data_IF_317337317688
#
_entry.id   IF_317337317688
#
_cell.length_a   1.000
_cell.length_b   1.000
_cell.length_c   1.000
_cell.angle_alpha   90.00
_cell.angle_beta   90.00
_cell.angle_gamma   90.00
#
_symmetry.space_group_name_H-M   'P 1'
#
loop_
_entity.id
_entity.type
_entity.pdbx_description
1 polymer ?
#
# COMPACT_ATOMS: atom_id res chain seq x y z
N UNK A 1 -4.41 -25.30 14.79
CA UNK A 1 -4.73 -23.30 15.14
C UNK A 1 -4.60 -22.85 13.78
N UNK A 2 -3.94 -23.41 12.70
CA UNK A 2 -3.81 -22.90 10.70
C UNK A 2 -4.81 -22.27 10.10
N UNK A 3 -5.95 -23.46 10.28
CA UNK A 3 -6.99 -23.43 9.55
C UNK A 3 -8.10 -21.91 10.12
N UNK A 4 -8.38 -21.81 11.35
CA UNK A 4 -8.93 -20.09 11.21
C UNK A 4 -8.39 -19.29 11.56
N UNK A 5 -7.00 -18.92 11.18
CA UNK A 5 -6.27 -17.49 11.26
C UNK A 5 -6.08 -17.25 9.50
N UNK A 6 -5.93 -18.55 8.54
CA UNK A 6 -6.25 -18.81 7.30
C UNK A 6 -7.33 -18.23 7.16
N UNK A 7 -8.52 -19.01 6.89
CA UNK A 7 -10.03 -18.63 7.05
C UNK A 7 -10.31 -16.88 7.18
N UNK A 8 -9.66 -16.24 8.03
CA UNK A 8 -9.78 -14.95 8.91
C UNK A 8 -9.37 -13.47 8.12
N UNK A 9 -8.38 -14.10 7.26
CA UNK A 9 -7.58 -13.45 6.34
C UNK A 9 -8.30 -13.13 5.16
N UNK A 10 -8.12 -14.73 4.72
CA UNK A 10 -9.31 -14.68 3.34
C UNK A 10 -10.82 -13.77 3.29
N UNK A 11 -11.58 -14.21 4.93
CA UNK A 11 -12.53 -12.97 4.97
C UNK A 11 -12.54 -11.62 4.96
N UNK A 12 -11.37 -11.42 5.37
CA UNK A 12 -10.82 -9.72 5.53
C UNK A 12 -10.47 -9.15 3.96
N UNK A 13 -10.09 -10.06 2.93
CA UNK A 13 -9.53 -10.15 1.88
C UNK A 13 -10.47 -9.76 0.62
N UNK A 14 -11.79 -11.21 0.92
CA UNK A 14 -12.99 -10.55 0.16
C UNK A 14 -13.37 -9.77 0.46
N UNK A 15 -14.40 -9.64 1.76
CA UNK A 15 -14.80 -8.13 1.93
C UNK A 15 -13.92 -7.27 1.29
N UNK A 16 -13.00 -6.96 1.24
CA UNK A 16 -12.04 -5.58 0.73
C UNK A 16 -12.28 -5.50 -1.02
N UNK A 17 -12.52 -6.68 -1.77
CA UNK A 17 -12.55 -6.83 -2.61
C UNK A 17 -13.97 -6.90 -3.23
N UNK A 18 -15.07 -6.81 -2.47
CA UNK A 18 -15.93 -7.44 -2.75
C UNK A 18 -16.63 -5.47 -2.60
N UNK A 19 -16.15 -4.85 -1.79
CA UNK A 19 -16.83 -3.50 -1.59
C UNK A 19 -15.87 -2.97 -3.25
N UNK A 20 -15.20 -3.23 -3.67
CA UNK A 20 -14.40 -2.98 -4.58
C UNK A 20 -15.41 -3.12 -5.96
N UNK A 21 -16.20 -4.54 -5.74
CA UNK A 21 -17.04 -4.53 -6.94
C UNK A 21 -17.90 -4.22 -7.08
N UNK A 22 -18.45 -3.85 -5.69
CA UNK A 22 -19.90 -2.83 -5.73
C UNK A 22 -19.61 -1.76 -6.38
N UNK A 23 -18.46 -0.61 -6.21
CA UNK A 23 -17.70 0.03 -6.80
C UNK A 23 -17.79 0.09 -8.40
N UNK A 24 -17.47 -0.66 -8.64
CA UNK A 24 -17.19 -1.75 -10.19
C UNK A 24 -18.61 -1.14 -10.58
N UNK A 25 -19.84 -2.22 -10.41
CA UNK A 25 -20.98 -2.28 -10.39
C UNK A 25 -21.84 -1.14 -11.08
N UNK A 26 -21.73 0.11 -10.40
CA UNK A 26 -21.99 0.68 -10.29
C UNK A 26 -21.22 2.12 -10.76
N UNK A 27 -20.15 1.93 -11.58
CA UNK A 27 -19.25 3.03 -12.24
C UNK A 27 -19.23 4.11 -11.11
N UNK A 28 -18.86 3.52 -9.65
CA UNK A 28 -18.40 4.82 -9.03
C UNK A 28 -17.23 5.43 -9.03
N UNK A 29 -16.88 6.26 -8.88
CA UNK A 29 -16.08 7.21 -8.86
C UNK A 29 -14.85 6.49 -8.03
N UNK A 30 -13.81 5.85 -7.80
CA UNK A 30 -12.96 5.44 -6.98
C UNK A 30 -12.33 6.14 -6.06
N UNK A 31 -12.17 7.63 -6.49
CA UNK A 31 -11.97 8.38 -5.41
C UNK A 31 -13.06 8.62 -3.69
N UNK A 32 -13.96 8.07 -4.19
CA UNK A 32 -14.89 7.76 -2.82
C UNK A 32 -14.27 6.53 -1.73
N UNK A 33 -13.51 5.83 -2.26
CA UNK A 33 -13.05 5.14 -1.49
C UNK A 33 -11.16 5.34 -1.01
N UNK A 34 -10.82 5.17 -1.84
CA UNK A 34 -9.51 5.74 -2.47
C UNK A 34 -8.91 6.94 -2.39
N UNK A 35 -7.92 7.39 -1.86
CA UNK A 35 -7.28 8.90 -1.86
C UNK A 35 -6.24 9.00 -3.31
N UNK A 36 -7.08 8.44 -4.00
CA UNK A 36 -6.40 8.81 -5.04
C UNK A 36 -6.56 10.07 -6.19
N UNK A 37 -6.15 10.91 -6.39
CA UNK A 37 -6.23 12.44 -6.84
C UNK A 37 -6.85 12.58 -8.20
N UNK A 38 -7.72 11.19 -8.94
CA UNK A 38 -8.14 11.23 -10.44
C UNK A 38 -9.72 10.66 -10.16
N UNK A 39 -10.57 11.39 -10.60
CA UNK A 39 -11.75 10.74 -11.00
C UNK A 39 -11.71 9.47 -11.89
N UNK A 40 -11.87 7.97 -11.92
CA UNK A 40 -11.96 7.02 -12.26
C UNK A 40 -12.28 6.07 -12.26
N UNK A 41 -13.35 5.48 -13.46
CA UNK A 41 -13.88 4.02 -12.65
C UNK A 41 -13.17 2.91 -12.58
N UNK A 42 -13.74 1.93 -11.97
CA UNK A 42 -13.19 0.30 -11.96
C UNK A 42 -13.56 -0.16 -13.21
N UNK A 43 -12.31 -0.77 -14.03
CA UNK A 43 -12.61 -1.24 -15.39
C UNK A 43 -12.60 -2.91 -15.44
N UNK A 44 -11.43 -3.26 -14.63
CA UNK A 44 -11.40 -4.64 -14.01
C UNK A 44 -10.35 -5.04 -12.75
N UNK A 45 -10.70 -6.48 -12.18
CA UNK A 45 -10.40 -6.16 -11.22
C UNK A 45 -9.94 -7.84 -10.93
N UNK A 46 -8.51 -8.37 -10.46
CA UNK A 46 -7.71 -9.42 -10.37
C UNK A 46 -7.85 -10.04 -9.33
N UNK A 47 -7.62 -11.17 -8.99
CA UNK A 47 -7.29 -11.69 -7.83
C UNK A 47 -6.27 -12.71 -7.49
N UNK A 48 -5.73 -12.97 -7.22
CA UNK A 48 -4.24 -13.71 -7.06
C UNK A 48 -3.46 -13.92 -8.58
N UNK A 49 -3.09 -12.33 -8.74
CA UNK A 49 -1.96 -12.31 -10.04
C UNK A 49 -0.96 -12.65 -9.85
N UNK A 50 -0.05 -13.02 -10.78
CA UNK A 50 1.53 -13.35 -11.00
C UNK A 50 2.15 -11.93 -10.63
N UNK A 51 1.81 -10.89 -10.15
CA UNK A 51 2.17 -9.50 -9.59
C UNK A 51 3.14 -9.64 -7.82
N UNK A 52 3.77 -8.91 -7.64
CA UNK A 52 4.13 -9.33 -6.68
C UNK A 52 3.53 -8.81 -5.07
N UNK A 53 2.75 -8.17 -5.28
CA UNK A 53 1.61 -7.53 -4.65
C UNK A 53 0.00 -8.26 -5.09
N UNK A 54 -0.37 -9.85 -4.91
CA UNK A 54 -0.82 -10.37 -5.69
C UNK A 54 -2.84 -10.72 -4.99
N UNK A 55 -2.88 -10.31 -3.70
CA UNK A 55 -4.23 -9.41 -2.89
C UNK A 55 -5.11 -9.35 -4.07
N UNK A 56 -5.07 -8.48 -4.39
CA UNK A 56 -6.17 -7.27 -5.37
C UNK A 56 -5.14 -6.43 -6.38
N UNK A 57 -5.71 -6.33 -7.36
CA UNK A 57 -5.23 -5.47 -8.04
C UNK A 57 -6.53 -4.83 -9.73
N UNK A 58 -6.87 -3.51 -9.22
CA UNK A 58 -7.68 -2.67 -9.98
C UNK A 58 -6.89 -1.95 -11.22
N UNK A 59 -7.80 -2.36 -12.77
CA UNK A 59 -7.26 -1.80 -13.79
C UNK A 59 -8.79 -0.41 -13.60
N UNK A 60 -8.02 0.66 -13.72
CA UNK A 60 -9.07 2.03 -13.88
C UNK A 60 -8.92 1.81 -15.37
N UNK A 61 -10.56 2.54 -16.27
CA UNK A 61 -10.99 3.07 -17.47
C UNK A 61 -9.91 3.73 -18.42
N UNK A 62 -8.47 4.34 -17.60
CA UNK A 62 -7.57 5.36 -18.03
C UNK A 62 -6.57 4.08 -18.14
N UNK A 63 -6.52 2.65 -17.94
CA UNK A 63 -5.77 1.90 -17.80
C UNK A 63 -4.40 1.52 -16.69
N UNK A 64 -4.63 2.30 -16.29
CA UNK A 64 -3.69 2.91 -15.09
C UNK A 64 -4.22 1.53 -13.59
N UNK A 65 -3.22 0.90 -13.16
CA UNK A 65 -3.09 -0.08 -11.93
C UNK A 65 -3.11 0.21 -10.66
N UNK A 66 -3.93 -0.24 -9.55
CA UNK A 66 -3.71 -0.05 -8.43
C UNK A 66 -3.39 -1.08 -7.60
N UNK A 67 -2.57 -1.77 -6.84
CA UNK A 67 -2.35 -3.17 -6.19
C UNK A 67 -2.60 -2.48 -4.69
N UNK A 68 -3.44 -3.86 -4.34
CA UNK A 68 -3.29 -4.05 -2.64
C UNK A 68 -2.67 -5.24 -2.37
N UNK A 69 -2.13 -4.77 -1.05
CA UNK A 69 -1.77 -5.79 -0.28
C UNK A 69 -2.98 -5.32 0.89
N UNK A 70 -3.50 -6.72 1.10
CA UNK A 70 -4.20 -6.65 2.49
C UNK A 70 -3.83 -7.45 3.62
N UNK A 71 -3.76 -6.49 4.44
CA UNK A 71 -3.51 -7.43 6.17
C UNK A 71 -4.52 -7.30 6.84
N UNK A 72 -4.88 -8.14 7.57
CA UNK A 72 -6.55 -8.52 8.40
C UNK A 72 -5.57 -6.87 9.43
N UNK A 73 -4.49 -7.56 10.54
CA UNK A 73 -3.80 -6.47 10.84
C UNK A 73 -2.33 -6.36 10.70
N UNK A 74 -2.25 -5.31 11.02
CA UNK A 74 -0.41 -5.18 10.68
C UNK A 74 -0.02 -4.34 11.73
N UNK A 75 1.20 -4.17 12.41
CA UNK A 75 2.12 -3.27 13.28
C UNK A 75 3.06 -3.19 12.43
N UNK A 76 3.73 -1.60 12.31
CA UNK A 76 5.19 -1.00 12.24
C UNK A 76 5.99 -1.79 12.85
N UNK A 77 6.93 -2.37 11.80
CA UNK A 77 7.69 -2.60 12.23
C UNK A 77 9.15 -2.71 11.50
N UNK A 78 10.23 -2.62 12.18
CA UNK A 78 12.00 -2.78 11.25
C UNK A 78 12.69 -3.79 11.35
N UNK A 79 12.32 -4.53 11.94
CA UNK A 79 12.93 -6.33 11.87
C UNK A 79 12.76 -6.66 10.33
N UNK A 80 13.53 -7.55 9.68
CA UNK A 80 13.58 -7.81 7.88
C UNK A 80 12.23 -8.86 8.24
N UNK A 81 12.02 -9.80 9.32
CA UNK A 81 11.71 -10.97 9.58
C UNK A 81 9.87 -11.13 9.52
N UNK A 82 9.89 -9.06 9.78
CA UNK A 82 8.22 -9.03 10.41
C UNK A 82 7.35 -8.55 8.72
N UNK A 83 6.04 -8.98 8.93
CA UNK A 83 4.95 -8.99 8.31
C UNK A 83 5.10 -7.86 7.24
N UNK A 84 5.07 -6.78 8.06
CA UNK A 84 5.43 -5.30 7.64
C UNK A 84 6.59 -5.05 6.60
N UNK A 85 7.65 -5.20 6.85
CA UNK A 85 8.82 -5.64 5.77
C UNK A 85 8.85 -6.52 4.47
N UNK A 86 7.06 -7.22 5.22
CA UNK A 86 6.90 -8.54 3.90
C UNK A 86 6.39 -7.35 2.76
N UNK A 87 5.61 -6.66 3.30
CA UNK A 87 4.51 -5.92 2.94
C UNK A 87 6.05 -4.54 1.58
N UNK A 88 6.57 -4.11 2.83
CA UNK A 88 7.44 -3.27 1.93
C UNK A 88 8.10 -3.92 0.77
N UNK A 89 8.66 -5.08 0.94
CA UNK A 89 9.34 -5.80 -0.13
C UNK A 89 8.63 -6.20 -1.21
N UNK A 90 7.48 -6.44 -1.02
CA UNK A 90 6.58 -6.71 -2.43
C UNK A 90 6.09 -5.22 -2.80
N UNK A 91 5.99 -4.02 -2.22
CA UNK A 91 5.71 -2.80 -2.75
C UNK A 91 6.96 -1.82 -3.56
N UNK A 92 8.36 -2.27 -3.09
CA UNK A 92 9.42 -2.13 -3.77
C UNK A 92 9.73 -3.10 -4.92
N UNK A 93 9.46 -4.39 -4.87
CA UNK A 93 9.51 -5.78 -6.34
C UNK A 93 8.88 -4.94 -7.07
N UNK A 94 7.09 -4.41 -7.01
CA UNK A 94 6.24 -4.28 -7.76
C UNK A 94 7.11 -2.86 -8.46
N UNK A 95 7.79 -1.75 -7.57
CA UNK A 95 8.38 -0.34 -7.99
C UNK A 95 9.26 -1.05 -9.48
N UNK A 96 10.33 -2.10 -8.50
CA UNK A 96 10.79 -1.93 -9.29
C UNK A 96 10.73 -2.75 -10.80
N UNK A 97 9.36 -3.33 -11.13
CA UNK A 97 9.35 -3.82 -12.61
C UNK A 97 8.83 -2.38 -13.61
N UNK A 98 9.02 -1.49 -13.17
CA UNK A 98 9.05 0.30 -13.94
C UNK A 98 7.44 0.09 -14.67
N UNK A 99 6.70 -0.54 -14.29
CA UNK A 99 5.28 -0.74 -15.21
C UNK A 99 4.78 0.60 -15.02
N UNK A 100 4.75 1.83 -16.61
CA UNK A 100 4.40 3.01 -16.66
C UNK A 100 2.83 3.18 -16.17
N UNK A 101 2.09 2.00 -16.16
CA UNK A 101 0.38 1.72 -15.70
C UNK A 101 0.16 1.89 -14.65
N UNK A 102 1.33 1.66 -13.23
CA UNK A 102 1.25 1.63 -12.28
C UNK A 102 0.96 3.34 -11.35
N UNK A 103 0.15 3.26 -10.75
CA UNK A 103 -0.95 4.21 -10.61
C UNK A 103 -0.70 4.53 -8.73
N UNK A 104 -0.87 3.23 -7.80
CA UNK A 104 -0.43 3.54 -6.44
C UNK A 104 -0.22 1.72 -5.85
N UNK A 105 0.03 2.25 -4.77
CA UNK A 105 0.57 0.87 -3.88
C UNK A 105 -0.37 1.06 -2.66
N UNK A 106 -1.26 0.13 -2.39
CA UNK A 106 -2.37 -0.05 -1.07
C UNK A 106 -1.84 -0.70 -0.13
N UNK A 107 -1.80 -0.88 0.89
CA UNK A 107 -2.11 -1.57 2.33
C UNK A 107 -3.33 -1.23 2.89
N UNK A 108 -4.29 -2.00 2.61
CA UNK A 108 -5.64 -2.52 3.31
C UNK A 108 -5.25 -2.93 4.69
N UNK A 109 -6.14 -2.62 5.71
CA UNK A 109 -5.77 -3.32 6.82
C UNK A 109 -7.20 -2.91 7.64
N UNK A 110 -7.77 -3.70 8.42
CA UNK A 110 -8.98 -3.02 10.11
C UNK A 110 -8.62 -2.16 10.67
N UNK A 111 -9.27 -1.53 11.12
CA UNK A 111 -9.26 -0.09 12.17
C UNK A 111 -8.87 -0.85 13.44
N UNK A 112 -8.12 -2.16 13.51
CA UNK A 112 -7.79 -2.31 14.90
C UNK A 112 -6.20 -2.85 14.45
N UNK A 113 -5.99 -2.67 13.27
CA UNK A 113 -4.46 -2.36 13.35
C UNK A 113 -3.99 -1.22 14.05
N UNK A 114 -2.24 -1.12 14.16
CA UNK A 114 -1.77 -0.30 15.15
C UNK A 114 -1.98 1.23 14.84
N UNK A 115 -2.47 1.30 16.06
CA UNK A 115 -2.41 3.18 15.00
C UNK A 115 -1.08 4.06 14.53
N UNK A 116 -0.06 3.10 14.55
CA UNK A 116 0.97 3.69 14.00
C UNK A 116 1.11 3.83 12.71
N UNK A 117 0.38 2.62 12.12
CA UNK A 117 -0.52 2.36 10.52
C UNK A 117 -1.38 2.91 10.18
N UNK A 118 -2.75 2.55 10.91
CA UNK A 118 -3.64 3.08 10.70
C UNK A 118 -4.28 4.52 10.82
N UNK A 119 -3.22 5.32 11.83
CA UNK A 119 -3.69 6.63 11.62
C UNK A 119 -2.51 7.47 11.34
N UNK A 120 -1.54 7.34 12.09
CA UNK A 120 -0.25 8.07 12.41
C UNK A 120 0.45 8.11 10.73
N UNK A 121 0.76 6.70 10.40
CA UNK A 121 1.56 6.58 9.08
C UNK A 121 0.26 7.46 7.85
N UNK A 122 -0.91 7.09 8.03
CA UNK A 122 -1.42 7.34 6.85
C UNK A 122 -1.61 9.28 6.66
N UNK A 123 -1.75 9.69 7.72
CA UNK A 123 -2.01 11.33 7.95
C UNK A 123 -0.06 11.63 7.70
N UNK A 124 0.86 11.14 8.12
CA UNK A 124 2.11 11.38 7.31
C UNK A 124 1.90 11.19 6.10
N UNK A 125 1.48 10.26 5.06
CA UNK A 125 2.06 10.32 3.78
C UNK A 125 0.86 11.21 2.55
N UNK A 126 -0.64 11.20 3.39
CA UNK A 126 -1.34 12.53 3.17
C UNK A 126 -0.43 13.55 3.48
N UNK A 127 0.04 14.20 4.43
CA UNK A 127 0.79 15.20 4.66
C UNK A 127 2.40 15.86 3.31
N UNK A 128 2.89 14.76 3.19
CA UNK A 128 3.37 14.41 1.92
C UNK A 128 2.96 15.06 0.46
N UNK A 129 1.87 13.91 0.28
CA UNK A 129 1.18 14.07 -0.92
C UNK A 129 0.58 15.18 -1.16
N UNK A 130 -0.12 16.20 0.13
CA UNK A 130 -0.57 17.36 -0.15
C UNK A 130 0.44 18.62 -0.36
N UNK A 131 1.47 18.51 0.57
CA UNK A 131 2.73 19.41 0.21
C UNK A 131 3.44 19.31 -1.22
N UNK A 132 3.65 17.95 -1.98
CA UNK A 132 3.98 17.32 -3.02
C UNK A 132 5.60 17.65 -2.44
N UNK A 133 6.22 17.43 -1.34
CA UNK A 133 7.54 17.86 -0.99
C UNK A 133 7.42 17.19 0.20
N UNK A 134 9.06 16.39 0.19
CA UNK A 134 9.36 15.38 1.31
C UNK A 134 9.99 16.38 2.31
N UNK A 135 10.50 17.69 2.24
CA UNK A 135 10.76 18.96 3.19
C UNK A 135 9.35 18.89 4.63
N UNK A 136 8.56 18.58 4.25
CA UNK A 136 7.61 18.48 5.27
C UNK A 136 7.93 17.52 6.28
N UNK A 137 8.86 16.32 5.73
CA UNK A 137 9.24 15.48 6.89
C UNK A 137 9.80 16.11 8.21
N UNK A 138 10.36 17.82 7.63
CA UNK A 138 11.25 18.64 8.75
C UNK A 138 10.03 19.17 9.65
N UNK A 139 8.89 19.50 9.28
CA UNK A 139 7.84 19.75 10.13
C UNK A 139 7.19 18.82 11.42
N UNK A 140 7.29 17.32 10.86
CA UNK A 140 6.67 16.34 11.92
C UNK A 140 7.23 16.19 13.42
N UNK A 141 6.51 15.73 14.05
CA UNK A 141 7.07 15.58 15.65
C UNK A 141 7.84 14.21 15.53
N UNK A 142 8.54 14.04 16.62
CA UNK A 142 9.76 13.03 17.25
C UNK A 142 9.05 11.41 16.97
N UNK A 143 7.89 11.46 17.32
CA UNK A 143 6.99 9.74 16.91
C UNK A 143 6.99 9.70 15.36
N UNK A 144 6.27 10.89 14.85
CA UNK A 144 6.20 10.86 13.35
C UNK A 144 7.21 10.82 12.69
N UNK A 145 8.26 11.54 12.73
CA UNK A 145 9.63 11.11 12.20
C UNK A 145 10.14 9.94 12.35
N UNK A 146 10.19 9.31 13.70
CA UNK A 146 10.33 8.04 13.64
C UNK A 146 9.51 6.94 13.13
N UNK A 147 7.86 7.07 13.18
CA UNK A 147 7.17 5.70 11.95
C UNK A 147 7.57 6.19 10.71
N UNK A 148 7.62 7.40 10.18
CA UNK A 148 8.31 7.81 8.74
C UNK A 148 9.68 7.15 8.48
N UNK A 149 10.48 6.91 9.37
CA UNK A 149 12.30 6.85 9.50
C UNK A 149 11.88 5.17 9.71
N UNK A 150 11.16 4.60 10.54
CA UNK A 150 11.19 3.32 10.01
C UNK A 150 10.58 2.52 8.57
N UNK A 151 9.63 2.94 7.99
CA UNK A 151 9.17 3.13 6.77
C UNK A 151 10.14 3.33 5.73
N UNK A 152 10.79 4.63 5.51
CA UNK A 152 11.79 4.96 4.61
C UNK A 152 12.90 3.93 4.90
N UNK A 153 13.56 2.84 5.93
CA UNK A 153 14.49 2.26 6.03
C UNK A 153 14.14 1.18 5.80
N UNK A 154 12.93 0.26 5.45
CA UNK A 154 12.57 -0.92 5.00
C UNK A 154 12.60 -0.95 3.65
N UNK A 155 12.05 0.49 3.09
CA UNK A 155 12.34 0.31 1.97
C UNK A 155 13.30 0.77 0.88
N UNK A 156 14.44 1.39 1.65
CA UNK A 156 16.03 1.61 1.43
C UNK A 156 16.70 0.78 1.30
N UNK A 157 16.53 -0.33 2.35
CA UNK A 157 16.87 -1.79 2.69
C UNK A 157 16.60 -2.54 1.77
N UNK A 158 15.36 -2.76 1.39
CA UNK A 158 14.68 -3.63 0.82
C UNK A 158 15.40 -3.05 -0.85
N UNK A 159 15.18 -2.02 -1.40
CA UNK A 159 15.74 -1.56 -2.96
C UNK A 159 16.83 -1.69 -2.97
N UNK A 160 18.15 -1.53 -1.79
CA UNK A 160 19.29 -1.71 -2.00
C UNK A 160 19.43 -3.29 -2.34
N UNK A 161 18.54 -3.90 -1.50
CA UNK A 161 18.74 -5.72 -1.35
C UNK A 161 18.85 -6.10 -3.24
N UNK A 162 17.39 -5.62 -3.49
CA UNK A 162 17.29 -5.62 -5.48
C UNK A 162 17.81 -5.32 -6.31
N UNK A 163 18.60 -4.13 -6.16
CA UNK A 163 19.50 -2.82 -7.34
C UNK A 163 21.08 -3.11 -7.29
N UNK A 164 21.14 -3.63 -5.71
CA UNK A 164 22.30 -2.99 -5.05
C UNK A 164 22.77 -1.66 -5.27
N UNK A 165 21.85 -0.71 -4.97
CA UNK A 165 22.36 0.51 -5.11
C UNK A 165 21.26 1.53 -4.02
N UNK A 166 22.04 2.65 -3.81
CA UNK A 166 20.97 3.27 -2.97
C UNK A 166 20.00 4.05 -3.68
N UNK A 167 19.03 4.30 -3.06
CA UNK A 167 17.78 5.11 -3.67
C UNK A 167 18.41 6.49 -4.06
N UNK A 168 17.64 6.82 -5.07
CA UNK A 168 18.24 8.28 -5.31
C UNK A 168 17.01 9.03 -5.31
N UNK A 169 16.92 10.42 -5.46
CA UNK A 169 16.10 11.19 -5.57
C UNK A 169 15.28 11.57 -6.80
N UNK A 170 16.22 10.65 -7.74
CA UNK A 170 15.31 10.42 -9.04
C UNK A 170 14.40 9.52 -9.40
N UNK A 171 14.70 8.64 -8.33
CA UNK A 171 13.50 6.89 -8.12
C UNK A 171 11.94 7.19 -7.36
#
# INVERSE_FOLDING_TARGET
MGLQATNAGIDFQQRVSAYMMILMEFDMDISLALQVNKSNTIKEINFEDCESIDDLVITLDSGKKIYFQMKRTISLSDDAESEFYGVCEQFVKQFLKQNENDLAYILATRTESSKAISVKLKRILEGIRLANNLEVIDKLNREERTIFGKVSANIKTIYKKYTSKDISDDD
#
